data_IF_997288484028
#
_entry.id   IF_997288484028
#
_cell.length_a   1.000
_cell.length_b   1.000
_cell.length_c   1.000
_cell.angle_alpha   90.00
_cell.angle_beta   90.00
_cell.angle_gamma   90.00
#
_symmetry.space_group_name_H-M   'P 1'
#
loop_
_entity.id
_entity.type
_entity.pdbx_description
1 polymer ?
#
# COMPACT_ATOMS: atom_id res chain seq x y z
N UNK A 1 -1.42 -9.33 15.42
CA UNK A 1 0.01 -8.99 15.22
C UNK A 1 0.31 -7.74 16.61
N UNK A 2 1.18 -7.51 16.84
CA UNK A 2 1.61 -6.48 17.90
C UNK A 2 2.09 -5.27 16.86
N UNK A 3 1.24 -4.18 17.93
CA UNK A 3 0.79 -3.04 17.02
C UNK A 3 2.31 -2.04 16.61
N UNK A 4 2.66 -1.61 15.22
CA UNK A 4 3.66 -0.76 15.33
C UNK A 4 4.44 0.04 16.13
N UNK A 5 5.56 0.82 16.45
CA UNK A 5 6.01 1.41 17.55
C UNK A 5 5.75 2.57 16.52
N UNK A 6 5.07 4.00 17.42
CA UNK A 6 4.68 4.65 16.65
C UNK A 6 5.05 6.10 17.49
N UNK A 7 6.20 7.30 16.57
CA UNK A 7 6.67 8.40 17.10
C UNK A 7 6.06 9.42 16.05
N UNK A 8 5.99 10.62 16.59
CA UNK A 8 6.12 11.65 16.16
C UNK A 8 7.12 12.42 15.77
N UNK A 9 7.62 12.82 14.51
CA UNK A 9 8.39 13.33 13.98
C UNK A 9 8.24 15.16 14.06
N UNK A 10 8.70 15.52 15.63
CA UNK A 10 8.46 17.04 15.98
C UNK A 10 9.29 18.00 14.50
N UNK A 11 10.32 17.43 14.36
CA UNK A 11 11.15 18.30 13.36
C UNK A 11 9.86 18.92 11.83
N UNK A 12 9.23 17.83 11.93
CA UNK A 12 8.27 18.50 10.78
C UNK A 12 6.80 18.65 11.20
N UNK A 13 6.35 18.84 12.46
CA UNK A 13 5.22 18.91 12.80
C UNK A 13 4.90 20.24 13.57
N UNK A 14 3.91 20.34 13.94
CA UNK A 14 3.12 21.81 14.69
C UNK A 14 3.44 21.42 16.30
N UNK A 15 4.21 22.64 16.84
CA UNK A 15 4.48 22.59 18.41
C UNK A 15 3.96 21.58 19.15
N UNK A 16 2.38 21.77 19.03
CA UNK A 16 1.31 20.93 19.65
C UNK A 16 0.79 19.77 19.37
N UNK A 17 1.24 19.23 18.14
CA UNK A 17 0.83 18.33 17.16
C UNK A 17 0.99 16.82 18.09
N UNK A 18 0.16 15.74 17.90
CA UNK A 18 0.63 14.65 18.81
C UNK A 18 0.67 13.75 17.67
N UNK A 19 1.36 12.33 17.59
CA UNK A 19 1.60 11.33 16.95
C UNK A 19 0.11 10.79 16.67
N UNK A 20 -0.46 10.16 15.21
CA UNK A 20 -1.65 10.01 14.70
C UNK A 20 -1.60 8.29 15.12
N UNK A 21 -2.47 8.37 16.06
CA UNK A 21 -2.93 6.62 16.73
C UNK A 21 -2.62 5.52 15.28
N UNK A 22 -1.86 4.34 15.77
CA UNK A 22 -2.11 3.37 14.85
C UNK A 22 -3.36 3.39 14.24
N UNK A 23 -4.20 3.16 14.71
CA UNK A 23 -5.82 2.42 14.41
C UNK A 23 -6.14 3.25 13.55
N UNK A 24 -5.86 4.51 13.68
CA UNK A 24 -6.50 5.54 12.80
C UNK A 24 -5.70 5.80 10.97
N UNK A 25 -4.43 5.42 11.01
CA UNK A 25 -3.71 5.13 9.88
C UNK A 25 -3.94 3.88 8.97
N UNK A 26 -4.36 3.03 10.32
CA UNK A 26 -4.47 1.52 9.57
C UNK A 26 -6.11 1.75 8.80
N UNK A 27 -6.67 2.42 9.44
CA UNK A 27 -8.76 2.42 8.58
C UNK A 27 -8.14 3.38 7.24
N UNK A 28 -7.25 4.13 7.20
CA UNK A 28 -7.11 4.56 6.45
C UNK A 28 -6.87 3.55 4.99
N UNK A 29 -5.53 2.45 5.18
CA UNK A 29 -5.06 1.51 4.70
C UNK A 29 -5.77 0.63 4.46
N UNK A 30 -7.36 0.19 5.00
CA UNK A 30 -7.58 -0.75 4.60
C UNK A 30 -8.99 -0.19 4.60
N UNK A 31 -9.38 1.00 4.48
CA UNK A 31 -10.65 1.92 3.69
C UNK A 31 -10.35 2.58 2.27
N UNK A 32 -9.41 2.95 1.81
CA UNK A 32 -8.53 3.98 1.08
C UNK A 32 -8.91 2.55 -0.43
N UNK A 33 -9.76 3.44 -0.97
CA UNK A 33 -9.76 2.65 -2.41
C UNK A 33 -8.94 2.74 -3.60
N UNK A 34 -8.38 3.71 -3.67
CA UNK A 34 -7.17 4.17 -4.38
C UNK A 34 -5.81 4.45 -3.80
N UNK A 35 -5.09 4.08 -4.92
CA UNK A 35 -3.09 4.14 -4.29
C UNK A 35 -2.45 4.35 -4.75
N UNK A 36 -1.52 5.58 -5.49
CA UNK A 36 -0.42 5.58 -6.08
C UNK A 36 0.79 4.86 -5.62
N UNK A 37 1.19 3.57 -6.34
CA UNK A 37 2.43 3.40 -6.22
C UNK A 37 3.57 3.77 -7.51
N UNK A 38 4.60 4.17 -6.22
CA UNK A 38 6.33 4.55 -6.95
C UNK A 38 6.88 3.47 -6.91
N UNK A 39 7.38 3.04 -8.33
CA UNK A 39 8.39 1.73 -8.52
C UNK A 39 9.27 3.37 -9.28
N UNK A 40 11.25 2.56 -9.59
CA UNK A 40 12.10 3.20 -10.06
C UNK A 40 12.17 2.41 -11.37
N UNK A 41 12.39 3.24 -12.67
CA UNK A 41 13.14 2.56 -13.92
C UNK A 41 14.73 1.98 -13.68
N UNK A 42 14.90 1.31 -14.45
CA UNK A 42 16.38 0.83 -14.57
C UNK A 42 17.59 2.00 -14.74
N UNK A 43 17.27 3.21 -15.44
CA UNK A 43 17.74 4.41 -15.50
C UNK A 43 17.79 5.09 -14.21
N UNK A 44 17.48 5.05 -13.18
CA UNK A 44 16.68 5.55 -12.08
C UNK A 44 15.43 6.75 -11.68
N UNK A 45 15.03 6.64 -12.81
CA UNK A 45 13.87 7.90 -13.14
C UNK A 45 12.48 7.08 -12.41
N UNK A 46 12.00 7.58 -11.87
CA UNK A 46 10.65 7.32 -10.67
C UNK A 46 9.51 6.98 -11.94
N UNK A 47 8.47 6.42 -11.51
CA UNK A 47 7.44 5.91 -12.13
C UNK A 47 6.33 5.90 -11.28
N UNK A 48 5.24 6.49 -11.52
CA UNK A 48 4.02 6.56 -10.04
C UNK A 48 2.88 5.95 -11.68
N UNK A 49 2.25 5.38 -11.05
CA UNK A 49 0.91 4.91 -11.14
C UNK A 49 -0.08 4.73 -10.11
N UNK A 50 -1.50 4.77 -10.21
CA UNK A 50 -2.68 4.68 -9.63
C UNK A 50 -3.09 3.25 -9.65
N UNK A 51 -3.09 2.32 -8.92
CA UNK A 51 -3.94 0.90 -8.57
C UNK A 51 -5.19 0.67 -7.54
N UNK A 52 -5.43 -0.33 -7.60
CA UNK A 52 -6.27 -0.59 -6.16
C UNK A 52 -5.61 -1.60 -5.23
N UNK A 53 -5.36 -1.58 -4.15
CA UNK A 53 -4.62 -2.19 -3.40
C UNK A 53 -5.94 -2.67 -1.97
N UNK A 54 -5.40 -4.13 -0.87
CA UNK A 54 -5.82 -4.29 0.27
C UNK A 54 -4.96 -4.26 1.21
N UNK A 55 -5.23 -3.87 2.35
CA UNK A 55 -4.94 -4.30 3.19
C UNK A 55 -5.10 -5.38 4.01
N UNK A 56 -4.57 -6.71 3.98
CA UNK A 56 -4.36 -7.50 4.82
C UNK A 56 -3.20 -8.06 5.78
N UNK A 57 -3.50 -8.95 7.11
CA UNK A 57 -2.20 -9.47 6.77
C UNK A 57 -0.94 -8.86 7.26
N UNK A 58 -1.05 -7.67 7.45
CA UNK A 58 -0.26 -6.43 7.52
C UNK A 58 0.40 -6.08 7.07
N UNK A 59 -0.29 -6.49 5.36
CA UNK A 59 1.14 -5.64 4.22
C UNK A 59 -0.42 -4.97 3.08
N UNK A 60 0.59 -3.96 2.70
CA UNK A 60 -0.54 -3.80 1.36
C UNK A 60 -0.58 -5.23 0.00
N UNK A 61 -1.57 -4.93 -0.27
CA UNK A 61 -1.62 -6.23 -1.87
C UNK A 61 -1.68 -5.69 -2.85
N UNK A 62 -1.33 -5.72 -4.06
CA UNK A 62 -1.60 -5.20 -5.15
C UNK A 62 -1.33 -6.35 -6.18
N UNK A 63 -2.37 -6.08 -7.38
CA UNK A 63 -2.02 -7.06 -9.02
C UNK A 63 -1.57 -5.81 -10.10
N UNK A 64 -0.91 -6.57 -11.19
CA UNK A 64 -0.29 -5.84 -11.78
C UNK A 64 -0.33 -6.98 -13.24
N UNK A 65 -0.66 -6.46 -14.55
CA UNK A 65 0.16 -7.64 -15.79
C UNK A 65 1.20 -7.46 -15.59
N UNK A 66 1.90 -8.39 -16.24
CA UNK A 66 3.39 -8.79 -16.48
C UNK A 66 4.01 -8.20 -16.55
N UNK A 67 3.35 -7.81 -18.17
CA UNK A 67 3.90 -6.37 -18.90
C UNK A 67 4.61 -4.65 -18.83
N UNK A 68 3.53 -4.50 -17.97
CA UNK A 68 3.06 -3.36 -17.08
C UNK A 68 4.76 -2.68 -16.49
N UNK A 69 4.75 -1.60 -16.82
CA UNK A 69 6.39 -0.73 -16.58
C UNK A 69 6.36 -1.80 -15.18
N UNK A 70 5.01 -1.02 -13.89
CA UNK A 70 5.54 -1.32 -12.74
C UNK A 70 5.86 -2.92 -12.46
N UNK A 71 5.41 -3.79 -13.13
CA UNK A 71 6.23 -5.29 -12.99
C UNK A 71 7.49 -5.25 -13.24
N UNK A 72 7.66 -4.90 -15.25
CA UNK A 72 9.10 -4.72 -15.59
C UNK A 72 10.12 -4.29 -14.27
N UNK A 73 9.49 -2.81 -13.50
CA UNK A 73 10.89 -1.88 -12.85
C UNK A 73 10.95 -3.10 -11.51
N UNK A 74 9.72 -3.48 -10.96
CA UNK A 74 10.00 -4.94 -9.72
C UNK A 74 10.81 -5.63 -9.95
N UNK A 75 11.06 -6.25 -11.25
CA UNK A 75 11.86 -7.29 -11.39
C UNK A 75 13.12 -7.14 -11.25
N UNK A 76 13.69 -5.92 -11.37
CA UNK A 76 15.22 -4.93 -11.48
C UNK A 76 15.33 -4.67 -9.73
N UNK A 77 14.10 -3.96 -9.72
CA UNK A 77 13.98 -3.32 -8.06
C UNK A 77 13.19 -3.46 -7.41
N UNK A 78 13.26 -4.40 -5.87
CA UNK A 78 11.56 -4.43 -5.39
C UNK A 78 11.31 -3.53 -4.74
N UNK A 79 12.12 -2.11 -3.98
CA UNK A 79 11.52 -1.18 -3.66
C UNK A 79 10.44 -0.32 -3.87
N UNK A 80 9.19 -0.47 -3.75
CA UNK A 80 8.54 0.41 -3.47
C UNK A 80 7.64 1.56 -2.30
N UNK A 81 7.04 2.59 -2.83
CA UNK A 81 6.81 3.60 -2.21
C UNK A 81 4.86 3.63 -2.49
N UNK A 82 3.82 3.06 -1.92
CA UNK A 82 2.72 3.26 -2.05
C UNK A 82 1.55 4.37 -1.01
N UNK A 83 1.44 5.62 -1.83
CA UNK A 83 0.73 6.13 -1.23
C UNK A 83 -0.71 6.72 -1.28
N UNK A 84 -1.74 7.05 -0.40
CA UNK A 84 -3.13 7.32 0.16
C UNK A 84 -3.37 8.50 0.45
N UNK A 85 -4.40 9.08 -0.01
CA UNK A 85 -5.19 10.51 0.89
C UNK A 85 -5.87 10.81 0.23
N UNK A 86 -5.50 12.40 0.82
CA UNK A 86 -7.20 13.48 0.09
C UNK A 86 -6.11 14.66 -0.41
N UNK A 87 -6.87 15.59 -1.52
CA UNK A 87 -6.30 16.36 -2.21
C UNK A 87 -6.94 18.16 -1.50
N UNK A 88 -6.80 17.66 0.05
CA UNK A 88 -7.51 18.94 0.85
C UNK A 88 -6.11 19.28 1.60
N UNK A 89 -5.83 20.79 1.58
CA UNK A 89 -4.43 20.94 2.36
C UNK A 89 -5.03 21.16 4.11
N UNK A 90 -6.48 21.62 4.31
CA UNK A 90 -7.04 22.10 5.89
C UNK A 90 -6.89 20.66 6.26
N UNK A 91 -7.48 19.10 5.96
CA UNK A 91 -8.00 18.58 6.37
C UNK A 91 -7.64 16.87 5.70
N UNK A 92 -7.73 16.05 6.63
CA UNK A 92 -7.91 14.65 6.28
C UNK A 92 -6.11 14.09 6.87
N UNK A 93 -6.02 12.94 6.78
CA UNK A 93 -4.72 12.09 6.92
C UNK A 93 -4.58 11.77 5.49
N UNK A 94 -3.19 12.21 5.02
CA UNK A 94 -2.09 10.82 3.97
C UNK A 94 -1.29 10.43 4.71
N UNK A 95 -1.24 8.82 4.06
CA UNK A 95 -0.63 7.40 4.70
C UNK A 95 0.27 7.18 3.65
N UNK A 96 1.57 6.78 3.85
CA UNK A 96 2.67 6.56 3.17
C UNK A 96 3.07 4.97 3.37
N UNK A 97 3.36 4.34 2.45
CA UNK A 97 4.20 2.66 3.15
C UNK A 97 5.26 2.61 2.29
N UNK A 98 6.34 2.62 2.52
CA UNK A 98 7.70 2.08 1.80
C UNK A 98 7.58 0.07 2.27
N UNK A 99 8.47 0.07 1.38
CA UNK A 99 9.04 -1.67 1.50
C UNK A 99 8.84 -2.11 0.53
N UNK A 100 9.32 -3.48 0.13
CA UNK A 100 9.56 -4.49 -0.59
C UNK A 100 8.44 -4.84 -1.46
N UNK A 101 7.87 -4.86 -2.49
CA UNK A 101 7.44 -5.78 -3.36
C UNK A 101 7.72 -7.01 -3.41
N UNK A 102 6.60 -8.16 -2.99
CA UNK A 102 7.57 -9.78 -2.95
C UNK A 102 6.06 -10.40 -4.19
N UNK A 103 6.54 -11.60 -4.77
CA UNK A 103 5.61 -12.17 -5.09
C UNK A 103 4.72 -13.42 -4.59
N UNK A 104 3.43 -13.16 -4.29
CA UNK A 104 2.97 -14.00 -3.63
C UNK A 104 1.68 -15.17 -4.41
N UNK A 105 2.35 -16.44 -3.93
CA UNK A 105 2.24 -17.87 -4.67
C UNK A 105 1.14 -18.63 -3.87
N UNK A 106 1.42 -18.61 -3.06
CA UNK A 106 0.62 -19.68 -1.96
C UNK A 106 -1.31 -19.55 -2.34
N UNK A 107 -1.80 -20.36 -2.71
CA UNK A 107 -2.82 -20.71 -3.37
C UNK A 107 -4.10 -19.82 -2.25
N UNK A 108 -3.78 -20.71 -0.91
CA UNK A 108 -4.82 -19.79 0.00
C UNK A 108 -4.57 -18.71 0.12
N UNK A 109 -3.96 -17.97 0.47
CA UNK A 109 -3.29 -16.30 0.54
C UNK A 109 -3.94 -15.96 -1.01
N UNK A 110 -3.97 -16.62 -2.26
CA UNK A 110 -4.83 -16.17 -3.37
C UNK A 110 -6.09 -15.46 -3.12
N UNK A 111 -6.37 -17.00 -2.88
CA UNK A 111 -8.06 -17.22 -1.96
C UNK A 111 -8.98 -16.25 -1.07
N UNK A 112 -7.82 -15.60 -0.47
CA UNK A 112 -8.44 -14.70 0.39
C UNK A 112 -7.98 -13.30 0.20
N UNK A 113 -7.16 -13.28 -0.69
CA UNK A 113 -6.87 -11.91 -1.23
C UNK A 113 -8.05 -11.56 -2.54
N UNK A 114 -8.07 -12.80 -3.03
CA UNK A 114 -9.34 -12.05 -4.45
C UNK A 114 -10.74 -11.75 -3.63
N UNK A 115 -10.86 -12.90 -2.64
CA UNK A 115 -12.55 -12.46 -1.38
C UNK A 115 -12.40 -11.14 -1.20
N UNK A 116 -11.08 -10.35 -0.56
CA UNK A 116 -10.96 -9.34 -0.27
C UNK A 116 -10.94 -8.29 -1.01
N UNK A 117 -10.75 -8.18 -1.63
CA UNK A 117 -10.96 -7.41 -3.69
C UNK A 117 -12.26 -7.06 -3.76
N UNK A 118 -12.82 -8.73 -4.17
CA UNK A 118 -14.16 -8.20 -3.96
C UNK A 118 -15.11 -7.98 -3.45
N UNK A 119 -14.86 -8.35 -2.13
CA UNK A 119 -15.49 -7.67 -0.68
C UNK A 119 -15.17 -5.83 -0.55
N UNK A 120 -14.12 -5.61 -0.76
CA UNK A 120 -13.60 -3.95 -0.59
C UNK A 120 -14.47 -3.15 -1.67
N UNK A 121 -15.06 -3.65 -2.75
CA UNK A 121 -15.28 -3.17 -3.96
C UNK A 121 -16.71 -3.59 -4.62
N UNK A 122 -17.79 -4.30 -3.01
CA UNK A 122 -18.72 -4.75 -3.56
C UNK A 122 -18.86 -5.75 -5.07
N UNK A 123 -17.95 -6.41 -5.22
CA UNK A 123 -17.88 -7.40 -6.67
C UNK A 123 -17.00 -6.59 -7.93
N UNK A 124 -16.99 -5.42 -8.07
CA UNK A 124 -15.94 -5.33 -9.04
C UNK A 124 -14.50 -5.82 -9.62
N UNK A 125 -14.22 -6.04 -8.42
CA UNK A 125 -12.88 -7.02 -9.18
C UNK A 125 -12.82 -7.93 -8.06
N UNK A 126 -13.56 -9.06 -9.41
CA UNK A 126 -13.60 -10.34 -8.98
C UNK A 126 -12.53 -10.99 -9.80
N UNK A 127 -11.81 -11.70 -8.98
CA UNK A 127 -10.33 -12.33 -9.44
C UNK A 127 -10.38 -14.05 -9.39
N UNK A 128 -9.77 -14.47 -10.55
CA UNK A 128 -9.84 -16.38 -10.57
C UNK A 128 -8.46 -16.54 -10.07
N UNK A 129 -8.48 -17.25 -9.55
CA UNK A 129 -7.09 -17.42 -8.67
C UNK A 129 -6.50 -18.58 -9.44
N UNK A 130 -5.22 -18.23 -10.14
CA UNK A 130 -4.41 -19.33 -10.83
C UNK A 130 -3.25 -19.75 -10.19
N UNK A 131 -2.10 -20.55 -10.40
CA UNK A 131 -0.97 -21.02 -10.06
C UNK A 131 0.04 -20.04 -9.57
N UNK A 132 -0.40 -18.84 -10.69
CA UNK A 132 0.89 -17.80 -11.03
C UNK A 132 0.20 -17.00 -10.32
N UNK A 133 -0.78 -16.07 -9.56
CA UNK A 133 -1.63 -14.70 -9.38
C UNK A 133 -3.00 -15.03 -9.87
N UNK A 134 -3.92 -13.97 -10.28
CA UNK A 134 -4.83 -14.16 -10.66
C UNK A 134 -4.91 -14.16 -11.85
N UNK A 135 -6.24 -13.79 -12.71
CA UNK A 135 -6.38 -13.42 -13.79
C UNK A 135 -7.98 -13.18 -13.87
N UNK A 136 -8.60 -12.40 -15.01
CA UNK A 136 -9.67 -11.46 -15.18
C UNK A 136 -9.59 -11.31 -16.87
N UNK A 137 -10.84 -10.80 -16.90
CA UNK A 137 -11.22 -10.51 -18.45
C UNK A 137 -9.97 -9.36 -19.12
N UNK A 138 -9.14 -8.76 -18.61
CA UNK A 138 -7.80 -7.75 -19.39
C UNK A 138 -6.88 -8.94 -19.18
N UNK A 139 -6.74 -10.40 -18.29
CA UNK A 139 -5.30 -11.53 -18.92
C UNK A 139 -5.11 -11.74 -17.44
N UNK A 140 -3.35 -11.98 -17.45
CA UNK A 140 -3.00 -12.83 -16.38
C UNK A 140 -2.57 -11.82 -15.33
N UNK A 141 -2.91 -11.56 -14.03
CA UNK A 141 -2.48 -10.19 -12.83
C UNK A 141 -1.17 -11.38 -11.91
N UNK A 142 0.03 -10.77 -12.03
CA UNK A 142 1.03 -10.94 -10.67
C UNK A 142 0.29 -10.22 -9.39
N UNK A 143 0.44 -10.71 -8.42
CA UNK A 143 0.03 -11.01 -6.95
C UNK A 143 1.43 -10.35 -6.51
N UNK A 144 1.42 -8.74 -5.82
CA UNK A 144 2.53 -9.06 -4.95
C UNK A 144 2.03 -8.61 -3.44
N UNK A 145 3.11 -8.64 -2.41
CA UNK A 145 2.59 -8.22 -1.39
C UNK A 145 4.03 -7.72 -0.96
N UNK A 146 3.77 -5.94 0.14
CA UNK A 146 4.47 -4.71 0.43
C UNK A 146 4.11 -4.93 1.88
N UNK A 147 5.06 -5.67 2.51
CA UNK A 147 4.97 -5.66 4.40
C UNK A 147 6.03 -4.39 4.57
N UNK A 148 5.21 -3.48 5.46
CA UNK A 148 6.26 -2.30 5.47
C UNK A 148 7.54 -2.62 6.13
N UNK A 149 8.45 -1.68 5.76
CA UNK A 149 9.32 -1.28 6.45
C UNK A 149 9.73 -0.28 7.24
N UNK A 150 8.51 0.75 6.88
CA UNK A 150 8.10 1.68 7.63
C UNK A 150 6.91 2.28 7.04
N UNK A 151 5.93 3.30 7.99
CA UNK A 151 4.93 3.75 7.36
C UNK A 151 5.30 5.43 7.65
N UNK A 152 4.68 6.71 7.07
CA UNK A 152 4.19 7.93 7.46
C UNK A 152 2.91 8.51 7.32
N UNK A 153 2.30 8.71 8.48
CA UNK A 153 1.04 9.24 8.18
C UNK A 153 1.33 11.07 8.59
N UNK A 154 0.67 11.65 7.26
CA UNK A 154 0.83 13.05 7.53
C UNK A 154 -0.67 13.55 8.48
N UNK A 155 -0.96 14.02 9.34
CA UNK A 155 -2.50 14.72 9.48
C UNK A 155 -2.32 16.32 9.13
N UNK A 156 -3.53 16.91 9.03
CA UNK A 156 -3.87 17.89 7.99
C UNK A 156 -4.29 18.58 9.33
N UNK A 157 -4.22 20.16 8.99
CA UNK A 157 -5.09 21.05 10.01
C UNK A 157 -3.80 21.10 11.36
N UNK A 158 -3.73 20.66 12.18
CA UNK A 158 -2.39 20.83 12.89
C UNK A 158 -1.64 19.86 12.66
N UNK A 159 -0.79 20.25 11.91
CA UNK A 159 0.07 19.11 11.09
C UNK A 159 0.94 18.51 11.98
N UNK A 160 0.91 17.30 11.38
CA UNK A 160 1.64 16.29 12.34
C UNK A 160 2.16 15.05 11.33
N UNK A 161 3.28 14.86 11.44
CA UNK A 161 4.08 13.87 10.64
C UNK A 161 4.61 13.14 11.69
N UNK A 162 3.97 11.94 11.70
CA UNK A 162 3.57 10.99 12.42
C UNK A 162 4.75 9.10 11.34
N UNK A 163 5.20 8.96 12.40
CA UNK A 163 6.30 7.29 12.01
C UNK A 163 5.65 6.81 12.48
N UNK A 164 5.49 4.92 11.50
CA UNK A 164 5.45 3.59 12.37
C UNK A 164 6.81 2.73 11.38
N UNK A 165 6.95 2.09 12.92
CA UNK A 165 7.36 0.92 12.77
C UNK A 165 7.31 -0.27 13.26
N UNK A 166 7.62 -1.58 12.23
CA UNK A 166 7.01 -2.78 12.32
C UNK A 166 7.88 -2.84 14.11
N UNK A 167 7.25 -3.72 15.02
CA UNK A 167 7.71 -3.97 16.28
C UNK A 167 8.54 -5.40 16.12
N UNK A 168 9.88 -5.45 16.94
CA UNK A 168 10.80 -6.13 16.85
C UNK A 168 10.15 -7.52 17.22
#
# INVERSE_FOLDING_TARGET
>A
MQDPVTRLDERFSAPDAQATPWPAAREVLETAQLFWITTVHADGRPHVTPLVAVWLDDALHFCTGPEEQKAVNLSGNPHVVLTTGCNDWTQGLDVMVEGEARRVTDRSALERLAAAWAAKWDGQWRYQVTDAGFTHEAGEALVLAVRPTKILAFTKGTFAQTRYTPAE
#
